data_IF_860600822344
#
_entry.id   IF_860600822344
#
_cell.length_a   1.000
_cell.length_b   1.000
_cell.length_c   1.000
_cell.angle_alpha   90.00
_cell.angle_beta   90.00
_cell.angle_gamma   90.00
#
_symmetry.space_group_name_H-M   'P 1'
#
loop_
_entity.id
_entity.type
_entity.pdbx_description
1 polymer ?
#
# COMPACT_ATOMS: atom_id res chain seq x y z
N UNK A 1 -45.41 -1.75 70.20
CA UNK A 1 -44.29 -1.10 69.12
C UNK A 1 -43.67 -0.90 68.12
N UNK A 2 -43.62 0.55 67.59
CA UNK A 2 -43.38 0.38 66.75
C UNK A 2 -41.74 0.04 65.99
N UNK A 3 -41.69 -0.83 64.72
CA UNK A 3 -39.91 -0.63 64.50
C UNK A 3 -39.25 0.29 63.73
N UNK A 4 -38.20 0.69 64.51
CA UNK A 4 -37.28 1.61 63.84
C UNK A 4 -36.27 1.42 62.72
N UNK A 5 -37.19 2.30 61.33
CA UNK A 5 -35.93 1.90 60.24
C UNK A 5 -34.72 2.00 60.39
N UNK A 6 -33.53 1.47 60.25
CA UNK A 6 -31.86 2.25 60.24
C UNK A 6 -32.19 2.87 58.99
N UNK A 7 -31.64 4.40 59.73
CA UNK A 7 -30.99 5.01 58.84
C UNK A 7 -29.84 4.90 57.92
N UNK A 8 -30.04 4.62 56.67
CA UNK A 8 -29.03 4.36 55.56
C UNK A 8 -27.73 6.04 55.47
N UNK A 9 -26.53 5.39 56.13
CA UNK A 9 -25.28 5.90 56.12
C UNK A 9 -25.00 6.58 54.33
N UNK A 10 -24.86 7.33 54.05
CA UNK A 10 -24.79 7.25 52.46
C UNK A 10 -23.13 8.09 52.82
N UNK A 11 -22.89 6.84 52.33
CA UNK A 11 -21.27 6.54 52.56
C UNK A 11 -21.03 7.93 51.28
N UNK A 12 -20.35 8.98 51.53
CA UNK A 12 -19.67 10.31 50.70
C UNK A 12 -17.92 9.11 50.02
N UNK A 13 -17.96 9.14 48.61
CA UNK A 13 -16.93 8.39 48.25
C UNK A 13 -16.41 9.55 48.23
N UNK A 14 -14.76 9.46 48.71
CA UNK A 14 -13.76 11.16 49.03
C UNK A 14 -13.59 11.05 46.98
N UNK A 15 -14.16 12.53 46.94
CA UNK A 15 -13.61 12.74 45.74
C UNK A 15 -12.11 12.46 45.11
N UNK A 16 -10.89 12.06 43.92
CA UNK A 16 -10.35 11.62 43.98
C UNK A 16 -9.59 13.37 44.10
N UNK A 17 -8.41 13.49 44.57
CA UNK A 17 -7.57 14.74 44.67
C UNK A 17 -6.25 14.39 44.18
N UNK A 18 -6.38 14.23 42.70
CA UNK A 18 -4.97 14.30 42.53
C UNK A 18 -3.94 15.00 43.21
N UNK A 19 -2.48 14.05 43.08
CA UNK A 19 -1.54 14.49 43.97
C UNK A 19 -0.68 15.11 42.87
N UNK A 20 -0.07 16.64 43.41
CA UNK A 20 1.05 17.02 42.26
C UNK A 20 1.93 16.38 41.43
N UNK A 21 2.62 15.07 41.62
CA UNK A 21 3.05 14.25 40.95
C UNK A 21 2.14 14.12 40.00
N UNK A 22 0.88 13.82 40.05
CA UNK A 22 -0.47 13.08 39.16
C UNK A 22 -0.21 14.05 38.23
N UNK A 23 -0.25 15.36 38.72
CA UNK A 23 -1.10 16.68 37.55
C UNK A 23 0.38 16.76 37.14
N UNK A 24 1.71 16.62 37.35
CA UNK A 24 3.25 17.16 37.20
C UNK A 24 3.40 16.15 35.78
N UNK A 25 2.99 14.50 36.11
CA UNK A 25 2.99 13.90 34.76
C UNK A 25 1.80 13.70 33.75
N UNK A 26 1.14 14.12 34.04
CA UNK A 26 -0.37 14.39 33.13
C UNK A 26 0.46 15.20 32.18
N UNK A 27 0.66 16.26 32.89
CA UNK A 27 1.02 17.79 31.97
C UNK A 27 2.31 17.81 30.98
N UNK A 28 3.46 16.49 31.20
CA UNK A 28 4.36 16.64 30.43
C UNK A 28 4.16 15.03 29.55
N UNK A 29 2.77 14.47 29.61
CA UNK A 29 2.52 13.27 28.98
C UNK A 29 1.65 14.39 27.99
N UNK A 30 0.88 15.27 28.21
CA UNK A 30 -0.12 15.47 27.28
C UNK A 30 0.33 16.65 26.72
N UNK A 31 2.08 17.06 27.05
CA UNK A 31 2.59 18.32 26.06
C UNK A 31 3.29 17.70 25.10
N UNK A 32 3.90 16.16 25.59
CA UNK A 32 4.21 15.38 24.91
C UNK A 32 3.28 15.23 23.67
N UNK A 33 2.32 14.61 23.83
CA UNK A 33 1.42 14.17 23.00
C UNK A 33 1.26 15.40 22.06
N UNK A 34 0.59 16.51 22.85
CA UNK A 34 0.51 18.08 21.87
C UNK A 34 1.52 18.36 21.22
N UNK A 35 2.62 18.03 21.29
CA UNK A 35 3.94 18.52 20.44
C UNK A 35 3.85 17.41 19.27
N UNK A 36 3.81 16.08 19.57
CA UNK A 36 3.78 15.14 18.44
C UNK A 36 2.60 15.34 17.62
N UNK A 37 1.34 15.85 18.25
CA UNK A 37 0.32 16.01 17.35
C UNK A 37 0.26 17.10 16.53
N UNK A 38 1.04 18.42 16.95
CA UNK A 38 1.12 19.49 16.32
C UNK A 38 2.44 19.47 15.10
N UNK A 39 3.67 18.73 15.29
CA UNK A 39 4.40 18.10 14.54
C UNK A 39 3.90 17.36 13.13
N UNK A 40 2.88 16.24 13.35
CA UNK A 40 2.23 14.99 12.67
C UNK A 40 1.70 16.23 11.73
N UNK A 41 1.00 17.39 12.52
CA UNK A 41 -0.53 17.72 11.60
C UNK A 41 0.30 19.06 11.04
N UNK A 42 1.17 19.54 11.15
CA UNK A 42 2.47 20.74 11.07
C UNK A 42 2.61 20.45 9.28
N UNK A 43 2.85 18.91 8.99
CA UNK A 43 3.12 18.87 7.71
C UNK A 43 2.65 19.29 6.77
N UNK A 44 3.06 19.26 5.54
CA UNK A 44 2.25 20.07 4.47
C UNK A 44 1.46 18.94 3.74
N UNK A 45 2.03 17.72 3.62
CA UNK A 45 0.85 16.53 3.27
C UNK A 45 -0.09 15.65 4.38
N UNK A 46 -0.20 16.42 5.43
CA UNK A 46 -0.51 15.65 6.90
C UNK A 46 -2.51 15.46 6.18
N UNK A 47 -2.46 16.23 5.90
CA UNK A 47 -4.53 16.83 5.43
C UNK A 47 -4.49 15.44 4.65
N UNK A 48 -3.39 15.35 3.53
CA UNK A 48 -3.79 14.59 2.55
C UNK A 48 -4.27 12.74 2.93
N UNK A 49 -2.67 12.97 3.70
CA UNK A 49 -2.59 11.42 4.07
C UNK A 49 -3.84 11.11 5.14
N UNK A 50 -4.22 12.21 5.97
CA UNK A 50 -5.21 11.69 7.47
C UNK A 50 -6.69 11.77 6.51
N UNK A 51 -6.71 12.38 5.15
CA UNK A 51 -7.96 12.25 4.14
C UNK A 51 -8.24 10.78 3.77
N UNK A 52 -6.92 10.63 2.94
CA UNK A 52 -6.70 9.21 2.34
C UNK A 52 -6.93 7.78 2.92
N UNK A 53 -6.43 8.28 4.76
CA UNK A 53 -6.54 6.83 5.33
C UNK A 53 -8.08 6.82 6.10
N UNK A 54 -8.46 7.83 6.16
CA UNK A 54 -9.53 7.82 7.26
C UNK A 54 -11.41 8.38 6.19
N UNK A 55 -11.22 9.27 5.61
CA UNK A 55 -11.99 9.71 4.71
C UNK A 55 -12.72 9.41 3.62
N UNK A 56 -11.56 9.61 2.60
CA UNK A 56 -11.61 8.92 1.32
C UNK A 56 -10.73 8.17 0.86
N UNK A 57 -10.68 7.09 1.05
CA UNK A 57 -9.09 6.53 0.65
C UNK A 57 -9.26 6.20 -1.04
N UNK A 58 -8.40 6.56 -1.62
CA UNK A 58 -8.27 6.42 -2.76
C UNK A 58 -7.92 5.04 -3.77
N UNK A 59 -7.52 4.18 -2.80
CA UNK A 59 -7.01 2.88 -3.27
C UNK A 59 -8.52 1.96 -2.77
N UNK A 60 -8.77 0.69 -2.56
CA UNK A 60 -9.86 -0.05 -1.99
C UNK A 60 -8.61 -1.23 -2.39
N UNK A 61 -8.92 -2.21 -0.72
CA UNK A 61 -8.26 -3.26 -0.83
C UNK A 61 -9.57 -4.36 -0.60
N UNK A 62 -9.72 -5.30 -1.24
CA UNK A 62 -10.90 -6.68 -0.97
C UNK A 62 -10.17 -7.93 -0.76
N UNK A 63 -10.56 -8.24 -0.06
CA UNK A 63 -10.21 -9.93 0.43
C UNK A 63 -10.87 -10.85 -0.19
N UNK A 64 -10.47 -11.93 -1.47
CA UNK A 64 -11.40 -12.77 -2.01
C UNK A 64 -10.71 -14.42 -1.78
N UNK A 65 -11.75 -14.96 -1.34
CA UNK A 65 -11.29 -16.15 -0.41
C UNK A 65 -10.66 -17.21 -1.65
N UNK A 66 -11.14 -17.37 -2.43
CA UNK A 66 -10.89 -18.23 -3.69
C UNK A 66 -10.06 -17.42 -5.34
N UNK A 67 -9.28 -17.36 -5.70
CA UNK A 67 -9.37 -16.62 -7.23
C UNK A 67 -8.57 -17.62 -7.93
N UNK A 68 -8.89 -17.46 -9.24
CA UNK A 68 -8.42 -19.12 -10.40
C UNK A 68 -7.24 -18.43 -10.94
N UNK A 69 -6.33 -18.65 -11.42
CA UNK A 69 -5.16 -17.81 -12.25
C UNK A 69 -5.27 -19.09 -13.27
N UNK A 70 -5.41 -19.05 -14.51
CA UNK A 70 -5.76 -19.76 -15.95
C UNK A 70 -4.53 -20.76 -15.68
N UNK A 71 -5.25 -21.95 -15.88
CA UNK A 71 -4.39 -23.15 -16.00
C UNK A 71 -4.06 -23.75 -14.57
N UNK A 72 -4.14 -23.21 -13.30
CA UNK A 72 -3.64 -23.52 -12.34
C UNK A 72 -4.76 -24.08 -11.45
N UNK A 73 -5.50 -25.39 -11.01
CA UNK A 73 -6.86 -25.88 -10.26
C UNK A 73 -6.93 -25.39 -9.11
N UNK A 74 -5.94 -24.77 -8.39
CA UNK A 74 -5.59 -24.71 -6.86
C UNK A 74 -6.45 -22.92 -6.56
N UNK A 75 -7.21 -22.56 -6.45
CA UNK A 75 -8.15 -21.03 -5.55
C UNK A 75 -6.74 -20.82 -5.32
N UNK A 76 -6.41 -19.38 -5.29
CA UNK A 76 -5.49 -18.81 -4.08
C UNK A 76 -6.48 -17.55 -3.85
N UNK A 77 -5.89 -17.76 -2.15
CA UNK A 77 -6.27 -16.19 -0.88
C UNK A 77 -5.57 -15.39 -1.98
N UNK A 78 -6.74 -13.87 -1.95
CA UNK A 78 -6.17 -12.88 -2.81
C UNK A 78 -6.90 -11.43 -2.27
N UNK A 79 -5.65 -10.59 -2.16
CA UNK A 79 -5.97 -9.24 -2.13
C UNK A 79 -6.15 -8.47 -3.46
N UNK A 80 -7.42 -8.22 -3.82
CA UNK A 80 -7.91 -7.07 -4.67
C UNK A 80 -7.49 -5.89 -4.10
N UNK A 81 -6.60 -5.20 -5.06
CA UNK A 81 -5.83 -3.86 -4.81
C UNK A 81 -6.41 -3.18 -6.33
N UNK A 82 -7.38 -2.07 -6.05
CA UNK A 82 -7.67 -1.03 -6.83
C UNK A 82 -7.77 0.29 -6.88
N UNK A 83 -7.60 1.11 -7.52
CA UNK A 83 -7.38 2.44 -7.68
C UNK A 83 -6.44 3.21 -7.26
N UNK A 84 -6.17 4.42 -7.22
CA UNK A 84 -4.58 5.33 -6.91
C UNK A 84 -3.88 5.25 -6.10
N UNK A 85 -3.17 5.24 -5.80
CA UNK A 85 -1.72 4.66 -5.08
C UNK A 85 -1.71 6.27 -3.97
N UNK A 86 -2.49 6.45 -3.10
CA UNK A 86 -2.22 7.99 -2.43
C UNK A 86 -1.49 7.36 -1.05
N UNK A 87 -1.39 8.86 -0.59
CA UNK A 87 -0.14 9.01 0.55
C UNK A 87 -0.48 7.87 1.64
N UNK A 88 -1.15 7.15 1.85
CA UNK A 88 -1.78 6.27 2.83
C UNK A 88 -1.75 4.49 2.28
N UNK A 89 -1.39 4.93 1.50
CA UNK A 89 -1.53 3.34 0.63
C UNK A 89 -0.96 1.84 0.92
N UNK A 90 0.50 2.33 1.24
CA UNK A 90 1.27 0.96 1.83
C UNK A 90 0.67 1.09 3.58
N UNK A 91 -0.05 2.03 3.92
CA UNK A 91 -0.25 1.48 5.27
C UNK A 91 -1.59 0.68 5.53
N UNK A 92 -2.57 0.85 4.84
CA UNK A 92 -3.54 0.47 4.13
C UNK A 92 -3.62 -1.34 3.44
N UNK A 93 -2.54 -1.27 2.50
CA UNK A 93 -1.92 -3.01 2.26
C UNK A 93 -1.85 -3.14 3.21
N UNK A 94 -0.82 -3.12 4.34
CA UNK A 94 -0.14 -3.83 5.33
C UNK A 94 -1.16 -4.49 6.63
N UNK A 95 -1.96 -3.49 6.69
CA UNK A 95 -3.34 -3.20 7.42
C UNK A 95 -3.87 -4.82 7.18
N UNK A 96 -4.23 -4.59 5.84
CA UNK A 96 -5.36 -5.85 4.96
C UNK A 96 -4.25 -6.94 5.09
N UNK A 97 -2.78 -6.88 4.48
CA UNK A 97 -2.53 -8.17 4.81
C UNK A 97 -2.62 -9.23 6.02
N UNK A 98 -2.08 -8.20 7.17
CA UNK A 98 -1.57 -8.84 8.57
C UNK A 98 -3.50 -9.51 8.66
N UNK A 99 -4.58 -8.63 8.30
CA UNK A 99 -6.14 -8.83 8.41
C UNK A 99 -6.39 -10.43 8.29
N UNK A 100 -5.83 -10.16 6.51
CA UNK A 100 -6.46 -11.34 5.87
C UNK A 100 -5.19 -12.22 6.39
N UNK A 101 -3.90 -12.46 6.92
CA UNK A 101 -3.23 -13.51 7.07
C UNK A 101 -3.04 -14.30 6.07
N UNK A 102 -2.35 -13.23 5.17
CA UNK A 102 -1.91 -13.98 4.21
C UNK A 102 -0.70 -14.32 4.42
N UNK A 103 -0.11 -15.34 3.23
CA UNK A 103 0.76 -15.89 3.53
C UNK A 103 1.67 -16.46 2.35
N UNK A 104 2.98 -16.43 2.24
CA UNK A 104 3.78 -17.21 1.30
C UNK A 104 3.19 -18.02 -0.16
N UNK A 105 2.85 -17.28 -1.26
CA UNK A 105 2.27 -17.60 -2.21
C UNK A 105 0.66 -17.20 -2.43
N UNK A 106 0.35 -16.54 -1.30
CA UNK A 106 -1.28 -16.10 -2.11
C UNK A 106 -0.89 -14.64 -2.77
N UNK A 107 -1.87 -13.97 -2.87
CA UNK A 107 -1.65 -13.47 -4.31
C UNK A 107 -2.25 -11.51 -4.04
N UNK A 108 -1.23 -10.62 -4.49
CA UNK A 108 -2.10 -9.65 -4.75
C UNK A 108 -2.36 -9.49 -6.31
N UNK A 109 -3.74 -8.98 -6.29
CA UNK A 109 -4.38 -8.84 -8.07
C UNK A 109 -4.39 -7.03 -8.23
N UNK A 110 -3.46 -6.71 -8.82
CA UNK A 110 -3.91 -5.39 -9.01
C UNK A 110 -4.38 -4.94 -10.12
N UNK A 111 -4.97 -3.64 -9.94
CA UNK A 111 -5.53 -2.61 -11.22
C UNK A 111 -5.68 -1.45 -10.81
N UNK A 112 -4.07 -0.86 -11.07
CA UNK A 112 -4.13 0.61 -10.90
C UNK A 112 -3.58 1.82 -11.94
N UNK A 113 -3.72 2.88 -11.94
CA UNK A 113 -2.80 3.70 -13.13
C UNK A 113 -1.56 4.55 -11.99
N UNK A 114 -1.52 4.26 -10.95
CA UNK A 114 -0.23 4.44 -10.08
C UNK A 114 -0.48 5.43 -8.83
N UNK A 115 0.33 6.54 -8.91
CA UNK A 115 0.10 7.32 -7.51
C UNK A 115 1.87 7.55 -7.78
N UNK A 116 1.69 7.66 -5.93
CA UNK A 116 2.63 7.96 -5.11
C UNK A 116 3.85 7.03 -4.88
N UNK A 117 4.85 7.43 -5.67
CA UNK A 117 6.18 6.57 -6.15
C UNK A 117 6.65 6.12 -4.73
N UNK A 118 6.55 6.54 -3.68
CA UNK A 118 7.49 6.07 -2.07
C UNK A 118 6.40 5.19 -2.24
N UNK A 119 5.15 5.34 -2.18
CA UNK A 119 4.01 4.11 -1.30
C UNK A 119 4.23 3.01 -2.22
N UNK A 120 4.13 3.15 -3.52
CA UNK A 120 4.26 2.29 -4.42
C UNK A 120 5.54 1.03 -4.11
N UNK A 121 6.66 1.75 -4.16
CA UNK A 121 8.08 1.05 -3.39
C UNK A 121 7.48 0.20 -1.90
N UNK A 122 7.21 1.07 -1.31
CA UNK A 122 6.61 0.58 -0.04
C UNK A 122 6.16 -0.60 -0.01
N UNK A 123 4.79 -0.57 -0.59
CA UNK A 123 4.01 -1.44 -0.74
C UNK A 123 4.72 -2.80 -1.43
N UNK A 124 5.31 -2.54 -2.69
CA UNK A 124 6.18 -3.90 -3.21
C UNK A 124 6.89 -4.44 -2.23
N UNK A 125 7.60 -3.71 -1.51
CA UNK A 125 8.38 -3.97 -0.15
C UNK A 125 7.81 -4.60 0.96
N UNK A 126 6.73 -4.78 1.24
CA UNK A 126 5.86 -5.26 1.97
C UNK A 126 5.32 -6.84 1.56
N UNK A 127 5.09 -6.73 0.04
CA UNK A 127 4.61 -8.02 -0.72
C UNK A 127 5.33 -8.89 -0.73
N UNK A 128 7.11 -8.55 -1.17
CA UNK A 128 8.22 -9.22 -1.14
C UNK A 128 8.07 -10.19 0.57
N UNK A 129 8.22 -9.14 1.55
CA UNK A 129 8.97 -9.25 3.01
C UNK A 129 8.03 -10.92 3.11
N UNK A 130 6.58 -10.35 2.72
CA UNK A 130 5.89 -11.76 2.79
C UNK A 130 5.62 -12.53 1.91
N UNK A 131 6.52 -12.86 0.78
CA UNK A 131 6.76 -13.56 0.01
C UNK A 131 5.18 -13.78 -1.00
N UNK A 132 4.37 -13.28 -1.12
CA UNK A 132 3.34 -13.11 -2.05
C UNK A 132 3.37 -13.02 -3.59
N UNK A 133 2.77 -13.09 -4.17
CA UNK A 133 2.84 -13.34 -5.50
C UNK A 133 1.79 -11.98 -6.09
N UNK A 134 2.04 -11.73 -7.13
CA UNK A 134 1.72 -10.22 -7.87
C UNK A 134 1.09 -10.82 -9.49
N UNK A 135 -0.30 -9.89 -9.69
CA UNK A 135 -0.73 -10.30 -11.02
C UNK A 135 -1.55 -8.48 -11.34
N UNK A 136 -1.59 -8.39 -12.79
CA UNK A 136 -2.71 -7.81 -13.33
C UNK A 136 -3.47 -8.03 -13.33
N UNK A 137 -4.86 -7.82 -12.79
CA UNK A 137 -5.95 -8.06 -12.85
C UNK A 137 -7.21 -7.28 -12.07
N UNK A 138 -8.76 -7.80 -12.44
CA UNK A 138 -9.55 -7.62 -11.50
C UNK A 138 -10.68 -8.74 -11.77
N UNK A 139 -11.12 -9.19 -10.44
CA UNK A 139 -11.69 -10.72 -10.13
C UNK A 139 -13.28 -10.48 -10.61
N UNK A 140 -13.99 -11.07 -10.50
CA UNK A 140 -15.46 -11.37 -10.95
C UNK A 140 -16.12 -11.62 -9.53
N UNK A 141 -17.01 -12.36 -9.23
CA UNK A 141 -17.81 -12.76 -8.28
C UNK A 141 -17.59 -14.00 -8.16
N UNK A 142 -17.16 -14.46 -9.20
CA UNK A 142 -17.08 -16.30 -9.30
C UNK A 142 -14.98 -16.04 -8.49
N UNK A 143 -14.28 -15.30 -8.72
CA UNK A 143 -13.13 -15.55 -8.63
C UNK A 143 -12.38 -15.89 -10.07
N UNK A 144 -12.91 -15.29 -10.98
CA UNK A 144 -11.95 -15.51 -12.06
C UNK A 144 -11.49 -14.17 -12.13
N UNK A 145 -9.87 -14.20 -12.84
CA UNK A 145 -9.49 -12.99 -13.21
C UNK A 145 -9.71 -12.18 -14.78
N UNK A 146 -10.25 -11.34 -14.42
CA UNK A 146 -10.38 -10.32 -16.14
C UNK A 146 -8.89 -10.11 -15.99
N UNK A 147 -8.79 -8.93 -17.52
CA UNK A 147 -7.78 -8.42 -18.05
C UNK A 147 -7.49 -7.11 -17.20
N UNK A 148 -6.45 -6.27 -17.03
CA UNK A 148 -6.90 -4.72 -16.33
C UNK A 148 -5.44 -4.29 -16.46
N UNK A 149 -5.61 -3.37 -15.88
CA UNK A 149 -3.35 -2.18 -16.32
C UNK A 149 -2.93 -2.18 -14.94
N UNK A 150 -1.92 -2.07 -14.92
CA UNK A 150 -1.29 -1.47 -13.63
C UNK A 150 0.09 -0.58 -14.18
N UNK A 151 -0.11 0.62 -14.03
CA UNK A 151 0.82 1.97 -14.86
C UNK A 151 1.82 2.12 -13.60
N UNK A 152 2.39 2.85 -13.90
CA UNK A 152 3.32 4.27 -13.28
C UNK A 152 4.07 3.57 -12.03
N UNK A 153 3.51 4.20 -10.87
CA UNK A 153 4.37 2.98 -9.69
C UNK A 153 3.20 2.10 -9.24
N UNK A 154 2.68 1.46 -9.73
CA UNK A 154 1.79 0.46 -9.51
C UNK A 154 2.78 -0.99 -10.60
N UNK A 155 3.57 -0.72 -11.17
CA UNK A 155 4.94 -1.34 -11.69
C UNK A 155 5.69 -1.61 -10.69
N UNK A 156 6.09 -0.97 -9.93
CA UNK A 156 7.28 -0.91 -8.26
C UNK A 156 6.03 -2.26 -7.84
N UNK A 157 4.93 -1.95 -7.36
CA UNK A 157 4.15 -2.78 -6.49
C UNK A 157 4.37 -4.24 -6.95
N UNK A 158 3.83 -4.05 -8.36
CA UNK A 158 4.03 -5.59 -9.01
C UNK A 158 5.28 -6.12 -9.15
N UNK A 159 6.20 -5.20 -9.61
CA UNK A 159 7.56 -5.79 -9.07
C UNK A 159 8.26 -6.44 -7.52
N UNK A 160 7.53 -6.21 -6.83
CA UNK A 160 7.39 -6.66 -5.32
C UNK A 160 7.02 -8.31 -4.92
N UNK A 161 6.09 -8.87 -5.96
CA UNK A 161 5.51 -10.18 -6.28
C UNK A 161 6.82 -11.00 -6.01
N UNK A 162 6.57 -12.37 -6.17
CA UNK A 162 7.33 -13.46 -5.97
C UNK A 162 6.34 -14.51 -5.88
N UNK A 163 6.06 -15.59 -6.84
CA UNK A 163 6.24 -15.37 -8.59
C UNK A 163 5.48 -13.47 -8.53
N UNK A 164 5.97 -13.15 -10.18
CA UNK A 164 5.14 -12.18 -10.77
C UNK A 164 4.47 -12.63 -11.93
N UNK A 165 2.91 -13.08 -11.80
CA UNK A 165 2.15 -13.71 -12.85
C UNK A 165 1.66 -12.39 -14.35
N UNK A 166 1.84 -12.71 -15.13
CA UNK A 166 1.59 -12.39 -16.51
C UNK A 166 0.18 -12.79 -16.90
N UNK A 167 -0.95 -11.94 -16.69
CA UNK A 167 -2.44 -12.62 -17.23
C UNK A 167 -2.45 -12.06 -18.65
N UNK A 168 -3.25 -12.71 -19.47
CA UNK A 168 -3.12 -12.61 -20.99
C UNK A 168 -4.30 -11.31 -20.83
N UNK A 169 -4.26 -10.48 -21.82
CA UNK A 169 -4.99 -9.14 -21.98
C UNK A 169 -4.50 -7.93 -20.78
N UNK A 170 -3.86 -8.35 -19.75
CA UNK A 170 -3.38 -7.11 -19.05
C UNK A 170 -2.26 -6.46 -19.53
N UNK A 171 -1.96 -4.97 -19.17
CA UNK A 171 -1.25 -4.52 -19.59
C UNK A 171 -0.17 -4.00 -18.49
N UNK A 172 0.95 -3.25 -18.54
CA UNK A 172 2.15 -2.93 -17.64
C UNK A 172 2.19 -1.78 -18.35
N UNK A 173 2.15 -0.60 -17.75
CA UNK A 173 2.73 0.25 -18.32
C UNK A 173 3.54 1.03 -17.40
N UNK A 174 4.76 1.93 -18.28
CA UNK A 174 6.27 2.30 -17.63
C UNK A 174 6.05 4.01 -18.16
N UNK A 175 6.19 4.75 -17.60
CA UNK A 175 6.61 5.96 -18.11
C UNK A 175 7.64 6.87 -17.15
N UNK A 176 8.48 8.21 -17.64
CA UNK A 176 9.01 8.90 -16.67
C UNK A 176 8.86 9.51 -15.42
N UNK A 177 9.48 9.69 -14.24
CA UNK A 177 8.97 10.42 -12.95
C UNK A 177 8.61 11.64 -12.93
N UNK A 178 7.17 11.85 -13.00
CA UNK A 178 6.55 13.58 -13.02
C UNK A 178 6.62 13.32 -11.59
N UNK A 179 7.66 15.13 -11.12
CA UNK A 179 6.84 16.08 -10.18
C UNK A 179 6.16 17.06 -10.70
N UNK A 180 4.67 17.52 -9.57
CA UNK A 180 3.86 18.38 -9.78
C UNK A 180 4.63 19.48 -8.67
N UNK A 181 5.13 19.08 -7.24
CA UNK A 181 6.07 19.80 -6.66
C UNK A 181 7.12 20.83 -7.40
N UNK A 182 7.26 22.25 -6.79
CA UNK A 182 8.82 23.24 -7.00
C UNK A 182 9.87 22.24 -6.23
N UNK A 183 10.49 21.81 -7.39
CA UNK A 183 12.02 21.40 -6.91
C UNK A 183 13.23 22.55 -6.85
N UNK A 184 13.84 22.85 -5.84
CA UNK A 184 15.09 23.66 -5.79
C UNK A 184 16.42 23.03 -7.01
N UNK A 185 16.30 21.99 -7.22
CA UNK A 185 17.51 21.21 -8.22
C UNK A 185 16.52 19.83 -8.91
N UNK A 186 15.83 20.52 -9.93
CA UNK A 186 15.60 19.37 -10.39
C UNK A 186 16.05 18.40 -10.76
N UNK A 187 17.35 18.43 -11.29
CA UNK A 187 18.20 17.47 -11.75
C UNK A 187 18.76 16.95 -11.17
N UNK A 188 19.29 17.03 -9.80
CA UNK A 188 19.82 16.52 -8.44
C UNK A 188 18.31 15.69 -8.21
N UNK A 189 17.37 15.88 -8.06
CA UNK A 189 16.16 15.44 -7.42
C UNK A 189 15.48 14.08 -8.56
N UNK A 190 15.63 14.56 -10.42
CA UNK A 190 15.86 13.46 -10.98
C UNK A 190 16.54 12.47 -10.72
N UNK A 191 17.65 12.50 -10.72
CA UNK A 191 19.12 11.69 -10.69
C UNK A 191 19.06 10.93 -8.80
N UNK A 192 18.64 11.26 -8.23
CA UNK A 192 18.30 10.45 -7.10
C UNK A 192 16.85 9.84 -7.13
N UNK A 193 15.71 10.10 -7.70
CA UNK A 193 14.84 9.56 -8.25
C UNK A 193 14.86 8.35 -9.26
N UNK A 194 15.32 8.77 -9.73
CA UNK A 194 16.30 7.21 -10.84
C UNK A 194 16.89 6.39 -10.00
N UNK A 195 18.23 6.69 -9.32
CA UNK A 195 19.10 5.99 -8.99
C UNK A 195 17.87 4.84 -7.60
N UNK A 196 17.20 5.73 -7.02
CA UNK A 196 15.97 4.95 -5.79
C UNK A 196 15.46 4.07 -6.77
N UNK A 197 14.90 3.98 -7.82
CA UNK A 197 14.07 3.16 -8.78
C UNK A 197 15.03 2.21 -9.00
N UNK A 198 16.17 2.35 -9.62
CA UNK A 198 17.15 1.46 -10.19
C UNK A 198 17.38 0.69 -9.09
N UNK A 199 18.03 1.13 -7.87
CA UNK A 199 18.27 0.15 -6.74
C UNK A 199 17.01 -0.77 -6.43
N UNK A 200 15.82 0.10 -6.20
CA UNK A 200 14.97 -1.12 -6.19
C UNK A 200 14.30 -2.08 -6.73
N UNK A 201 14.44 -1.88 -7.78
CA UNK A 201 13.61 -2.84 -8.94
C UNK A 201 14.88 -3.76 -9.10
N UNK A 202 16.16 -3.39 -9.33
CA UNK A 202 17.58 -4.36 -8.84
C UNK A 202 17.31 -5.03 -7.95
N UNK A 203 16.82 -4.73 -6.93
CA UNK A 203 16.52 -5.48 -5.35
C UNK A 203 15.48 -6.53 -5.83
N UNK A 204 14.53 -6.18 -6.61
CA UNK A 204 13.26 -6.90 -7.11
C UNK A 204 13.37 -7.99 -7.86
N UNK A 205 14.88 -8.36 -8.45
CA UNK A 205 15.53 -8.46 -9.43
C UNK A 205 14.52 -8.89 -11.13
N UNK A 206 14.67 -6.83 -11.49
CA UNK A 206 14.15 -6.99 -12.64
C UNK A 206 15.05 -6.12 -12.96
N UNK A 207 15.31 -6.20 -14.65
CA UNK A 207 16.70 -5.53 -15.26
C UNK A 207 16.57 -4.06 -15.40
N UNK A 208 17.98 -3.37 -15.26
CA UNK A 208 17.46 -2.35 -15.67
C UNK A 208 17.46 -1.52 -16.49
N UNK A 209 16.75 -2.21 -17.92
CA UNK A 209 15.93 -1.81 -18.78
C UNK A 209 14.27 -1.41 -18.65
N UNK A 210 13.84 -1.98 -17.48
CA UNK A 210 12.96 -1.43 -17.12
C UNK A 210 12.94 0.18 -16.58
N UNK A 211 13.92 0.63 -16.11
CA UNK A 211 14.31 1.84 -15.49
C UNK A 211 14.79 2.48 -17.35
N UNK A 212 15.13 2.39 -18.18
CA UNK A 212 15.63 2.46 -19.27
C UNK A 212 14.16 2.97 -20.17
N UNK A 213 13.25 2.01 -20.13
CA UNK A 213 12.26 2.41 -20.67
C UNK A 213 11.17 3.22 -19.55
N UNK A 214 11.53 3.59 -18.23
CA UNK A 214 10.46 4.62 -18.08
C UNK A 214 10.98 6.10 -18.24
N UNK A 215 12.29 5.71 -18.37
CA UNK A 215 13.01 7.70 -18.98
C UNK A 215 12.76 7.87 -20.79
N UNK A 216 12.37 6.92 -21.03
CA UNK A 216 12.56 7.49 -22.65
C UNK A 216 11.45 8.54 -22.84
N UNK A 217 10.28 7.76 -22.42
CA UNK A 217 8.38 8.39 -22.39
C UNK A 217 8.03 9.44 -21.37
N UNK A 218 7.21 10.49 -21.84
CA UNK A 218 6.62 11.07 -20.30
C UNK A 218 4.95 10.61 -20.60
N UNK A 219 4.77 10.06 -21.89
CA UNK A 219 3.55 9.36 -21.64
C UNK A 219 3.72 7.74 -21.77
N UNK A 220 2.47 7.33 -21.35
CA UNK A 220 2.36 5.99 -20.54
C UNK A 220 3.14 5.05 -21.93
N UNK A 221 4.21 4.38 -21.54
CA UNK A 221 4.40 3.09 -22.58
C UNK A 221 4.05 2.00 -22.88
N UNK A 222 2.85 1.27 -22.88
CA UNK A 222 2.41 -0.07 -22.64
C UNK A 222 3.92 -1.16 -22.80
N UNK A 223 3.76 -1.84 -21.85
CA UNK A 223 5.20 -2.82 -22.43
C UNK A 223 4.43 -4.03 -22.57
N UNK A 224 4.91 -4.25 -24.28
CA UNK A 224 4.37 -5.88 -24.75
C UNK A 224 5.24 -6.55 -23.75
N UNK A 225 3.91 -8.23 -23.79
CA UNK A 225 4.39 -8.92 -23.52
C UNK A 225 5.58 -9.44 -23.00
N UNK A 226 6.23 -10.06 -24.35
CA UNK A 226 7.97 -10.75 -24.59
C UNK A 226 8.56 -9.41 -24.28
N UNK A 227 8.79 -8.15 -23.82
CA UNK A 227 9.21 -7.26 -23.54
C UNK A 227 9.66 -7.24 -21.90
N UNK A 228 8.34 -7.53 -21.14
CA UNK A 228 8.17 -7.77 -19.88
C UNK A 228 8.33 -8.76 -19.35
N UNK A 229 9.05 -9.65 -19.97
CA UNK A 229 9.38 -11.20 -19.94
C UNK A 229 10.46 -10.82 -20.32
N UNK A 230 11.32 -10.65 -20.89
CA UNK A 230 12.87 -10.28 -21.36
C UNK A 230 13.27 -8.97 -20.43
N UNK A 231 12.63 -8.10 -19.79
CA UNK A 231 13.17 -7.44 -18.66
C UNK A 231 12.67 -8.19 -16.94
N UNK A 232 12.54 -9.32 -16.97
CA UNK A 232 12.30 -10.10 -15.67
C UNK A 232 11.05 -9.64 -14.92
N UNK A 233 10.30 -8.45 -15.74
CA UNK A 233 9.00 -7.72 -14.93
C UNK A 233 7.92 -8.58 -14.92
N UNK A 234 7.55 -9.41 -15.76
CA UNK A 234 6.95 -10.68 -15.32
C UNK A 234 8.05 -11.72 -15.37
N UNK A 235 7.59 -12.92 -14.62
CA UNK A 235 8.61 -14.06 -14.41
C UNK A 235 7.65 -15.10 -14.30
N UNK A 236 5.95 -15.13 -14.60
CA UNK A 236 5.42 -16.55 -15.12
C UNK A 236 4.75 -16.52 -15.70
N UNK A 237 4.55 -16.20 -17.37
CA UNK A 237 3.53 -16.04 -17.59
C UNK A 237 2.66 -17.06 -17.66
N UNK A 238 1.11 -16.40 -17.84
CA UNK A 238 0.19 -17.16 -17.69
C UNK A 238 -0.21 -17.54 -19.37
N UNK A 239 -0.23 -18.83 -19.59
CA UNK A 239 -0.84 -19.10 -21.19
C UNK A 239 -2.10 -19.17 -21.42
N UNK A 240 -2.92 -18.32 -21.45
CA UNK A 240 -4.13 -18.50 -21.65
C UNK A 240 -5.11 -18.04 -20.49
N UNK A 241 -6.78 -17.29 -20.97
CA UNK A 241 -7.53 -17.36 -19.51
C UNK A 241 -8.14 -18.44 -19.39
#
# INVERSE_FOLDING_TARGET
MPNAVPSATVVKTPLFRPSFWSITVFVLVASGIGIRAYRDLSRPDAWDYWKDQYIAPSMTVSLIDKTYLAGRDQGRRTLAVSGTIGPAASRLLRDRVDEAKLTAGDLILLSSPGGELNQGAIMGEIIRSHGLATAVGTADASGRIKPAYCASACVLVYAGGKPRFGVLGSALGVHRFVTEKPMKDPVADAQRVTGAVLGYMTKMGVSSSVVEAMSETREIRWLAPKDALAMNLITDPLSKP
#
